data_IF_227870468188
#
_entry.id   IF_227870468188
#
_cell.length_a   1.000
_cell.length_b   1.000
_cell.length_c   1.000
_cell.angle_alpha   90.00
_cell.angle_beta   90.00
_cell.angle_gamma   90.00
#
_symmetry.space_group_name_H-M   'P 1'
#
loop_
_entity.id
_entity.type
_entity.pdbx_description
1 polymer ?
#
# COMPACT_ATOMS: atom_id res chain seq x y z
N UNK A 1 -17.59 -30.14 -36.80
CA UNK A 1 -17.60 -31.29 -35.62
C UNK A 1 -16.09 -31.27 -35.22
N UNK A 2 -15.84 -30.30 -34.26
CA UNK A 2 -14.33 -30.41 -33.54
C UNK A 2 -14.24 -31.46 -32.55
N UNK A 3 -12.85 -31.85 -33.28
CA UNK A 3 -12.01 -33.30 -32.38
C UNK A 3 -12.00 -33.30 -31.33
N UNK A 4 -12.58 -34.74 -30.71
CA UNK A 4 -12.61 -34.51 -29.11
C UNK A 4 -11.13 -35.16 -28.97
N UNK A 5 -10.01 -34.59 -29.38
CA UNK A 5 -8.34 -34.81 -28.96
C UNK A 5 -9.04 -34.66 -27.09
N UNK A 6 -8.42 -35.56 -26.43
CA UNK A 6 -8.79 -35.47 -24.51
C UNK A 6 -7.96 -33.97 -24.15
N UNK A 7 -7.60 -33.24 -24.92
CA UNK A 7 -6.62 -32.10 -24.18
C UNK A 7 -7.50 -31.07 -24.29
N UNK A 8 -7.92 -30.29 -23.74
CA UNK A 8 -8.38 -28.93 -23.66
C UNK A 8 -7.81 -27.84 -24.53
N UNK A 9 -8.37 -27.66 -25.98
CA UNK A 9 -7.63 -26.99 -26.88
C UNK A 9 -8.20 -25.17 -26.76
N UNK A 10 -7.21 -24.62 -26.52
CA UNK A 10 -7.63 -22.76 -26.20
C UNK A 10 -7.40 -21.80 -27.58
N UNK A 11 -8.37 -21.32 -28.39
CA UNK A 11 -8.28 -21.04 -29.54
C UNK A 11 -7.07 -19.52 -29.34
N UNK A 12 -8.64 -18.60 -28.61
CA UNK A 12 -8.02 -17.34 -28.10
C UNK A 12 -7.76 -17.23 -26.07
N UNK A 13 -6.70 -16.78 -25.94
CA UNK A 13 -6.47 -16.83 -24.78
C UNK A 13 -7.11 -15.20 -24.09
N UNK A 14 -8.16 -15.53 -23.09
CA UNK A 14 -8.75 -13.98 -22.92
C UNK A 14 -8.59 -14.31 -21.24
N UNK A 15 -6.82 -13.72 -20.96
CA UNK A 15 -6.54 -13.62 -19.59
C UNK A 15 -6.44 -12.15 -19.73
N UNK A 16 -6.60 -11.19 -18.12
CA UNK A 16 -6.45 -9.83 -18.39
C UNK A 16 -4.79 -9.96 -17.50
N UNK A 17 -4.22 -10.00 -17.87
CA UNK A 17 -2.07 -9.97 -17.47
C UNK A 17 -1.97 -8.79 -17.09
N UNK A 18 -1.80 -7.66 -15.86
CA UNK A 18 -0.96 -6.50 -15.80
C UNK A 18 0.07 -6.70 -15.01
N UNK A 19 0.95 -6.28 -15.84
CA UNK A 19 2.90 -6.27 -14.82
C UNK A 19 2.58 -5.12 -13.75
N UNK A 20 3.04 -5.45 -12.76
CA UNK A 20 2.99 -4.72 -11.51
C UNK A 20 4.61 -4.08 -11.57
N UNK A 21 4.91 -2.72 -11.01
CA UNK A 21 6.18 -2.25 -11.52
C UNK A 21 7.16 -3.14 -10.34
N UNK A 22 8.19 -3.63 -10.87
CA UNK A 22 9.20 -4.15 -10.31
C UNK A 22 10.05 -2.68 -9.40
N UNK A 23 11.13 -3.67 -8.30
CA UNK A 23 11.72 -2.61 -7.85
C UNK A 23 13.45 -1.91 -8.70
N UNK A 24 13.73 -3.38 -8.89
CA UNK A 24 14.90 -2.85 -10.14
C UNK A 24 14.28 -2.58 -11.56
N UNK A 25 15.24 -2.29 -12.42
CA UNK A 25 14.93 -2.05 -14.07
C UNK A 25 15.78 -2.87 -14.74
N UNK A 26 17.18 -3.29 -13.92
CA UNK A 26 18.25 -4.35 -14.63
C UNK A 26 18.44 -5.16 -14.10
N UNK A 27 18.33 -6.48 -14.34
CA UNK A 27 18.74 -7.61 -14.00
C UNK A 27 17.09 -8.66 -12.97
N UNK A 28 16.18 -8.49 -13.72
CA UNK A 28 14.84 -8.39 -13.11
C UNK A 28 14.77 -10.36 -13.35
N UNK A 29 15.21 -11.47 -12.41
CA UNK A 29 14.71 -12.34 -12.27
C UNK A 29 13.16 -12.74 -11.90
N UNK A 30 12.75 -12.59 -11.15
CA UNK A 30 11.21 -12.23 -10.39
C UNK A 30 10.48 -11.31 -11.07
N UNK A 31 9.32 -11.64 -11.84
CA UNK A 31 8.48 -10.31 -11.90
C UNK A 31 7.24 -10.55 -11.10
N UNK A 32 6.78 -9.91 -11.03
CA UNK A 32 5.02 -9.54 -10.48
C UNK A 32 3.57 -9.23 -11.16
N UNK A 33 2.98 -10.40 -11.17
CA UNK A 33 1.40 -9.88 -12.17
C UNK A 33 0.63 -9.33 -11.26
N UNK A 34 -0.22 -8.89 -11.59
CA UNK A 34 -1.98 -9.07 -11.55
C UNK A 34 -2.86 -9.47 -12.45
N UNK A 35 -3.58 -10.35 -12.14
CA UNK A 35 -4.59 -11.35 -12.88
C UNK A 35 -5.95 -11.46 -12.23
N UNK A 36 -6.90 -11.96 -12.94
CA UNK A 36 -7.76 -12.59 -12.42
C UNK A 36 -7.73 -13.62 -11.64
N UNK A 37 -8.25 -13.30 -10.00
CA UNK A 37 -9.16 -14.93 -9.38
C UNK A 37 -8.86 -16.35 -10.04
N UNK A 38 -9.49 -16.28 -10.97
CA UNK A 38 -9.73 -17.47 -11.39
C UNK A 38 -8.51 -18.48 -12.25
N UNK A 39 -7.81 -17.28 -12.62
CA UNK A 39 -6.34 -17.96 -13.22
C UNK A 39 -5.58 -19.24 -12.89
N UNK A 40 -5.45 -20.30 -13.69
CA UNK A 40 -4.36 -20.75 -12.86
C UNK A 40 -2.86 -21.12 -13.16
N UNK A 41 -1.81 -21.46 -12.50
CA UNK A 41 -0.38 -21.44 -12.54
C UNK A 41 -0.18 -21.87 -13.51
N UNK A 42 -1.09 -22.91 -14.49
CA UNK A 42 -0.58 -23.42 -15.66
C UNK A 42 -1.08 -22.17 -17.06
N UNK A 43 -2.08 -21.87 -16.79
CA UNK A 43 -2.44 -21.08 -17.67
C UNK A 43 -1.14 -19.55 -17.81
N UNK A 44 -1.28 -19.04 -16.94
CA UNK A 44 -0.32 -17.99 -16.64
C UNK A 44 1.18 -18.34 -17.41
N UNK A 45 1.39 -19.66 -17.02
CA UNK A 45 2.81 -20.15 -17.74
C UNK A 45 2.85 -20.13 -19.16
N UNK A 46 1.72 -20.61 -19.85
CA UNK A 46 1.73 -20.91 -21.10
C UNK A 46 1.02 -19.54 -21.90
N UNK A 47 0.48 -18.87 -20.96
CA UNK A 47 -0.10 -17.55 -21.91
C UNK A 47 1.47 -16.82 -22.47
N UNK A 48 2.46 -16.76 -20.92
CA UNK A 48 3.29 -15.90 -21.10
C UNK A 48 4.40 -16.58 -22.06
N UNK A 49 4.72 -17.75 -22.16
CA UNK A 49 5.42 -18.78 -22.79
C UNK A 49 4.69 -18.38 -24.14
N UNK A 50 3.51 -18.11 -24.71
CA UNK A 50 3.18 -18.73 -25.99
C UNK A 50 2.72 -17.03 -26.84
N UNK A 51 2.13 -16.29 -26.16
CA UNK A 51 1.94 -15.03 -26.26
C UNK A 51 3.01 -13.83 -26.09
N UNK A 52 4.19 -14.22 -25.55
CA UNK A 52 4.65 -12.85 -25.34
C UNK A 52 6.69 -13.35 -25.45
N UNK A 53 6.62 -14.94 -25.42
CA UNK A 53 8.09 -15.51 -25.72
C UNK A 53 8.89 -15.67 -24.58
N UNK A 54 8.38 -15.52 -23.19
CA UNK A 54 9.22 -15.61 -22.21
C UNK A 54 9.50 -16.57 -21.68
N UNK A 55 10.86 -17.10 -21.20
CA UNK A 55 11.16 -17.91 -20.83
C UNK A 55 10.79 -18.34 -19.09
N UNK A 56 9.70 -18.93 -18.54
CA UNK A 56 9.08 -19.30 -17.38
C UNK A 56 9.71 -20.20 -16.50
N UNK A 57 10.54 -20.18 -15.73
CA UNK A 57 11.08 -21.39 -15.13
C UNK A 57 9.74 -21.08 -14.04
N UNK A 58 9.24 -20.86 -12.73
CA UNK A 58 8.18 -21.27 -11.63
C UNK A 58 7.47 -20.05 -11.79
N UNK A 59 6.20 -20.45 -11.44
CA UNK A 59 4.82 -19.77 -11.46
C UNK A 59 4.84 -19.76 -9.71
N UNK A 60 4.50 -18.44 -8.89
CA UNK A 60 4.07 -18.91 -7.56
C UNK A 60 2.83 -17.90 -7.38
N UNK A 61 1.17 -18.17 -6.66
CA UNK A 61 0.50 -17.46 -6.77
C UNK A 61 -0.04 -17.26 -5.55
N UNK A 62 -0.76 -16.03 -5.23
CA UNK A 62 -1.48 -15.58 -4.07
C UNK A 62 -2.89 -15.12 -4.51
N UNK A 63 -3.92 -15.16 -3.61
CA UNK A 63 -4.94 -14.84 -3.80
C UNK A 63 -5.18 -13.55 -2.79
N UNK A 64 -5.22 -12.50 -3.25
CA UNK A 64 -5.86 -11.28 -2.88
C UNK A 64 -6.88 -10.98 -2.92
N UNK A 65 -7.32 -10.46 -1.69
CA UNK A 65 -8.84 -9.89 -1.43
C UNK A 65 -8.61 -8.56 -1.95
N UNK A 66 -9.48 -8.06 -2.61
CA UNK A 66 -9.67 -6.15 -2.49
C UNK A 66 -10.02 -5.70 -1.49
N UNK A 67 -9.49 -4.24 -1.30
CA UNK A 67 -9.57 -3.23 -0.12
C UNK A 67 -11.13 -3.11 -0.10
N UNK A 68 -11.64 -3.98 1.30
CA UNK A 68 -13.16 -3.67 1.91
C UNK A 68 -12.66 -1.97 2.35
N UNK A 69 -14.17 -0.66 2.33
CA UNK A 69 -14.45 0.49 2.95
C UNK A 69 -16.02 0.54 3.02
N UNK A 70 -16.60 0.97 4.37
CA UNK A 70 -17.54 1.34 4.51
C UNK A 70 -17.28 2.54 4.44
N UNK A 71 -18.63 3.39 3.71
CA UNK A 71 -18.97 4.25 3.69
C UNK A 71 -20.10 4.59 4.48
N UNK A 72 -20.90 5.10 5.43
CA UNK A 72 -21.71 5.04 5.80
C UNK A 72 -22.36 3.62 6.40
N UNK A 73 -23.65 3.64 5.57
CA UNK A 73 -24.05 2.35 5.82
C UNK A 73 -23.96 1.16 4.49
N UNK A 74 -23.36 1.67 3.23
CA UNK A 74 -22.66 1.13 2.54
C UNK A 74 -21.41 0.63 2.27
N UNK A 75 -21.28 -0.86 2.15
CA UNK A 75 -20.14 -1.20 1.84
C UNK A 75 -19.64 -1.33 0.38
N UNK A 76 -18.56 -0.88 0.21
CA UNK A 76 -17.81 -0.85 -1.11
C UNK A 76 -16.49 -1.48 -0.90
N UNK A 77 -16.14 -2.45 -1.93
CA UNK A 77 -14.88 -3.39 -2.18
C UNK A 77 -14.15 -3.02 -3.16
N UNK A 78 -13.11 -2.76 -3.47
CA UNK A 78 -12.42 -2.95 -4.65
C UNK A 78 -12.69 -4.61 -5.37
N UNK A 79 -12.34 -4.78 -6.91
CA UNK A 79 -12.48 -6.21 -6.95
C UNK A 79 -10.92 -7.28 -6.36
N UNK A 80 -11.52 -8.36 -6.38
CA UNK A 80 -10.36 -9.24 -5.75
C UNK A 80 -9.43 -9.63 -7.63
N UNK A 81 -8.31 -9.87 -6.52
CA UNK A 81 -7.11 -10.59 -7.44
C UNK A 81 -6.30 -11.45 -7.10
N UNK A 82 -5.38 -11.71 -8.08
CA UNK A 82 -4.94 -13.03 -8.08
C UNK A 82 -3.02 -11.99 -8.55
N UNK A 83 -2.04 -12.22 -7.35
CA UNK A 83 -0.72 -11.52 -7.56
C UNK A 83 -0.19 -13.12 -8.05
N UNK A 84 0.45 -13.08 -9.16
CA UNK A 84 1.34 -13.87 -9.51
C UNK A 84 2.98 -13.42 -9.47
N UNK A 85 4.17 -14.13 -8.65
CA UNK A 85 5.74 -13.91 -8.89
C UNK A 85 5.77 -14.93 -9.89
N UNK A 86 6.51 -14.60 -10.84
CA UNK A 86 7.00 -15.30 -12.06
C UNK A 86 8.42 -15.14 -12.18
N UNK A 87 9.20 -16.39 -12.06
CA UNK A 87 10.43 -16.95 -11.91
C UNK A 87 10.96 -16.79 -13.39
N UNK A 88 12.19 -15.50 -14.22
CA UNK A 88 12.57 -16.11 -15.43
C UNK A 88 13.24 -16.87 -15.42
N UNK A 89 13.73 -17.70 -16.25
CA UNK A 89 15.35 -18.00 -16.79
C UNK A 89 16.10 -17.15 -16.69
N UNK A 90 15.80 -16.47 -18.00
CA UNK A 90 16.85 -15.25 -18.48
C UNK A 90 16.54 -13.99 -17.61
N UNK A 91 17.61 -13.27 -17.70
CA UNK A 91 17.47 -12.11 -16.39
C UNK A 91 16.59 -10.87 -17.59
N UNK A 92 15.70 -10.34 -16.97
CA UNK A 92 15.35 -9.11 -18.29
C UNK A 92 15.92 -7.76 -17.81
N UNK A 93 15.92 -7.21 -18.76
CA UNK A 93 16.49 -5.85 -18.49
C UNK A 93 15.09 -4.98 -19.44
N UNK A 94 14.94 -3.76 -18.46
CA UNK A 94 14.03 -2.86 -19.30
C UNK A 94 14.49 -1.46 -18.88
N UNK A 95 14.81 -0.71 -20.51
CA UNK A 95 15.05 0.69 -20.37
C UNK A 95 14.31 1.79 -19.38
N UNK A 96 14.82 2.71 -18.44
CA UNK A 96 14.32 3.21 -17.71
C UNK A 96 13.29 4.30 -18.79
N UNK A 97 13.31 4.61 -20.12
CA UNK A 97 12.93 5.48 -20.92
C UNK A 97 11.71 5.15 -21.29
N UNK A 98 11.43 3.95 -21.42
CA UNK A 98 9.71 3.38 -21.45
C UNK A 98 8.87 4.24 -20.43
N UNK A 99 7.75 4.97 -21.11
CA UNK A 99 6.85 5.39 -20.24
C UNK A 99 5.69 4.32 -19.73
N UNK A 100 5.32 3.89 -18.09
CA UNK A 100 5.34 5.45 -17.24
C UNK A 100 6.76 5.46 -16.41
N UNK A 101 7.81 4.71 -16.32
CA UNK A 101 8.89 4.32 -15.93
C UNK A 101 9.39 5.74 -14.95
N UNK A 102 10.30 6.57 -15.79
CA UNK A 102 10.55 7.32 -15.41
C UNK A 102 9.86 8.45 -14.35
N UNK A 103 8.82 8.98 -14.93
CA UNK A 103 7.53 9.92 -14.24
C UNK A 103 7.67 8.93 -13.17
N UNK A 104 7.18 7.68 -12.94
CA UNK A 104 6.93 7.36 -11.78
C UNK A 104 7.99 7.16 -10.53
N UNK A 105 9.51 7.37 -11.17
CA UNK A 105 10.37 7.15 -10.64
C UNK A 105 10.93 9.05 -9.92
N UNK A 106 10.54 9.56 -11.21
CA UNK A 106 10.78 11.14 -10.39
C UNK A 106 9.78 11.29 -8.94
N UNK A 107 7.91 11.29 -9.24
CA UNK A 107 7.27 10.91 -8.32
C UNK A 107 8.02 10.79 -7.10
N UNK A 108 8.46 9.35 -7.35
CA UNK A 108 8.98 8.58 -5.63
C UNK A 108 9.58 9.63 -5.67
N UNK A 109 11.00 10.17 -5.72
CA UNK A 109 12.10 11.17 -5.38
C UNK A 109 11.52 12.34 -4.56
N UNK A 110 10.06 12.85 -5.62
CA UNK A 110 9.69 13.76 -4.93
C UNK A 110 9.02 13.82 -3.21
N UNK A 111 8.42 12.75 -3.64
CA UNK A 111 7.58 12.27 -2.73
C UNK A 111 8.62 12.42 -1.15
N UNK A 112 9.61 11.35 -1.54
CA UNK A 112 10.75 10.69 -0.34
C UNK A 112 11.51 12.36 0.28
N UNK A 113 11.50 13.08 -1.05
CA UNK A 113 12.52 14.59 -0.34
C UNK A 113 11.49 15.95 0.18
N UNK A 114 9.69 15.23 0.23
CA UNK A 114 8.46 15.83 1.31
C UNK A 114 9.16 15.36 2.41
N UNK A 115 9.18 14.31 2.09
CA UNK A 115 9.16 13.57 3.60
C UNK A 115 10.34 14.16 4.56
N UNK A 116 11.67 13.88 4.17
CA UNK A 116 12.52 14.81 5.09
C UNK A 116 12.80 16.15 5.38
N UNK A 117 12.34 17.02 4.47
CA UNK A 117 11.48 18.31 4.86
C UNK A 117 11.21 18.69 5.65
N UNK A 118 10.01 17.34 6.11
CA UNK A 118 9.45 17.70 7.33
C UNK A 118 10.00 16.95 8.48
N UNK A 119 11.50 16.76 8.80
CA UNK A 119 12.00 16.23 9.60
C UNK A 119 12.56 18.03 9.85
N UNK A 120 11.84 18.53 11.08
CA UNK A 120 12.54 19.67 11.39
C UNK A 120 13.96 18.92 12.39
N UNK A 121 14.60 19.53 11.51
CA UNK A 121 15.83 19.47 12.58
C UNK A 121 16.09 20.15 13.78
N UNK A 122 16.15 19.35 14.84
CA UNK A 122 15.49 20.38 15.78
C UNK A 122 16.97 20.97 16.39
N UNK A 123 17.51 22.18 15.51
CA UNK A 123 18.07 23.16 16.15
C UNK A 123 17.37 23.72 17.88
N UNK A 124 17.96 23.52 18.63
CA UNK A 124 17.60 24.20 20.20
C UNK A 124 16.11 24.11 20.72
N UNK A 125 16.32 22.72 21.13
CA UNK A 125 14.96 22.41 21.63
C UNK A 125 14.11 23.28 22.32
N UNK A 126 12.81 23.69 21.47
CA UNK A 126 11.99 24.97 21.69
C UNK A 126 11.27 24.23 23.11
N UNK A 127 11.43 24.57 24.55
CA UNK A 127 11.47 24.41 25.93
C UNK A 127 9.52 24.12 25.37
N UNK A 128 9.01 23.39 25.78
CA UNK A 128 7.96 22.58 25.42
C UNK A 128 7.29 23.71 26.78
N UNK A 129 6.18 23.68 26.30
CA UNK A 129 4.79 25.22 27.12
C UNK A 129 4.70 24.37 28.36
N UNK A 130 4.82 22.99 29.15
CA UNK A 130 4.88 22.72 29.74
C UNK A 130 5.68 22.91 31.07
N UNK A 131 6.98 22.92 30.65
CA UNK A 131 8.45 24.02 31.36
C UNK A 131 8.04 25.32 31.30
N UNK A 132 6.58 25.93 32.02
CA UNK A 132 6.77 27.66 32.48
C UNK A 132 7.14 27.40 33.82
N UNK A 133 8.59 28.01 33.98
CA UNK A 133 8.84 28.71 35.21
C UNK A 133 8.14 28.59 36.36
N UNK A 134 8.70 27.42 37.02
CA UNK A 134 7.96 27.49 38.60
C UNK A 134 8.82 28.58 39.75
N UNK A 135 8.48 29.93 39.04
CA UNK A 135 9.25 31.66 39.66
C UNK A 135 7.84 32.10 40.79
N UNK A 136 7.93 31.65 41.40
CA UNK A 136 7.60 32.93 42.94
C UNK A 136 6.62 34.11 42.68
N UNK A 137 5.09 33.73 42.42
CA UNK A 137 4.31 34.82 42.64
C UNK A 137 3.51 35.15 43.95
N UNK A 138 4.21 36.23 44.40
CA UNK A 138 4.23 36.93 45.48
C UNK A 138 2.68 37.54 46.17
N UNK A 139 2.27 36.67 47.68
CA UNK A 139 0.92 37.10 48.18
C UNK A 139 0.61 38.75 47.50
N UNK A 140 -0.46 38.64 47.21
CA UNK A 140 -1.63 39.53 47.94
C UNK A 140 -3.10 38.91 48.09
N UNK A 141 -3.38 38.76 49.20
CA UNK A 141 -4.47 38.79 49.67
C UNK A 141 -5.84 39.83 49.31
N UNK A 142 -6.45 39.60 48.32
CA UNK A 142 -8.21 40.16 48.96
C UNK A 142 -9.03 38.68 48.63
N UNK A 143 -10.23 38.64 49.68
CA UNK A 143 -11.23 37.81 50.13
C UNK A 143 -11.94 37.96 48.65
N UNK A 144 -12.80 36.67 48.84
CA UNK A 144 -14.08 36.53 48.56
C UNK A 144 -14.61 35.18 48.13
N UNK A 145 -14.89 34.49 48.32
CA UNK A 145 -16.83 33.30 48.37
C UNK A 145 -15.96 32.21 47.76
N UNK A 146 -16.35 31.61 48.93
CA UNK A 146 -17.00 29.63 48.99
C UNK A 146 -17.01 29.10 47.31
N UNK A 147 -16.59 28.05 46.90
CA UNK A 147 -16.96 26.87 46.31
C UNK A 147 -16.02 25.70 46.49
N UNK A 148 -16.58 24.61 46.90
CA UNK A 148 -16.09 23.36 47.18
C UNK A 148 -15.45 23.17 45.67
N UNK A 149 -14.01 22.17 45.83
CA UNK A 149 -13.83 20.72 45.47
C UNK A 149 -14.70 20.31 44.03
N UNK A 150 -13.65 20.49 42.73
CA UNK A 150 -13.24 19.17 42.47
C UNK A 150 -14.04 18.64 41.40
N UNK A 151 -13.29 18.71 40.13
CA UNK A 151 -13.36 17.65 38.85
C UNK A 151 -11.96 18.08 37.77
N UNK A 152 -11.27 16.95 37.58
CA UNK A 152 -10.64 17.00 36.63
C UNK A 152 -11.12 17.05 35.28
N UNK A 153 -10.50 18.35 34.23
CA UNK A 153 -11.14 17.76 32.95
C UNK A 153 -11.18 17.07 31.97
N UNK A 154 -12.91 16.62 31.74
CA UNK A 154 -12.54 15.33 31.30
C UNK A 154 -11.94 15.75 29.66
N UNK A 155 -11.28 14.66 29.01
CA UNK A 155 -10.87 15.42 27.18
C UNK A 155 -13.03 15.02 26.34
N UNK A 156 -12.43 15.22 25.40
CA UNK A 156 -14.47 15.69 24.56
C UNK A 156 -14.66 14.46 23.97
N UNK A 157 -14.14 13.11 24.30
CA UNK A 157 -13.99 11.89 23.67
C UNK A 157 -14.08 10.84 24.62
N UNK A 158 -13.79 11.11 25.95
CA UNK A 158 -13.81 9.98 26.85
C UNK A 158 -15.73 9.77 27.17
N UNK A 159 -16.45 10.00 26.47
CA UNK A 159 -18.29 10.29 26.60
C UNK A 159 -18.28 8.42 25.51
N UNK A 160 -17.30 8.45 24.48
CA UNK A 160 -17.98 7.31 23.40
C UNK A 160 -17.70 5.90 23.85
N UNK A 161 -18.44 5.26 24.88
CA UNK A 161 -18.62 4.00 25.32
C UNK A 161 -18.90 2.98 24.05
N UNK A 162 -18.37 1.99 23.47
CA UNK A 162 -18.31 0.72 22.70
C UNK A 162 -19.39 -0.02 23.23
N UNK A 163 -20.74 0.31 22.62
CA UNK A 163 -21.48 -0.48 22.54
C UNK A 163 -21.53 -1.89 22.56
N UNK A 164 -22.44 -3.39 23.17
CA UNK A 164 -22.15 -4.46 22.53
C UNK A 164 -23.10 -5.01 21.35
#
# INVERSE_FOLDING_TARGET
MGSRLGRRVVHFANLPIKLLMPASFTNITEIALKTVPSASKIEIKRVLESLYGFEVDKVRTLNMEGKKKKRGGLLVAKPDYKKAYVTLKSPLSVSRDLFPIRAVEEDKRSMNKKGESSMVEEGERKRHWLEGDNGERRKKEKEFGERVRGSGAKFPWSFMKSGR
#
